data_IF_158770030131
#
_entry.id   IF_158770030131
#
_cell.length_a   1.000
_cell.length_b   1.000
_cell.length_c   1.000
_cell.angle_alpha   90.00
_cell.angle_beta   90.00
_cell.angle_gamma   90.00
#
_symmetry.space_group_name_H-M   'P 1'
#
loop_
_entity.id
_entity.type
_entity.pdbx_description
1 polymer ?
#
# COMPACT_ATOMS: atom_id res chain seq x y z
N UNK A 1 11.14 32.93 13.58
CA UNK A 1 10.28 32.76 12.65
C UNK A 1 10.20 31.66 11.47
N UNK A 2 10.26 30.71 11.82
CA UNK A 2 10.29 29.53 10.90
C UNK A 2 9.50 28.20 10.94
N UNK A 3 8.24 28.32 10.87
CA UNK A 3 7.11 27.15 11.32
C UNK A 3 7.23 25.81 10.40
N UNK A 4 8.13 24.75 10.87
CA UNK A 4 8.35 23.51 10.48
C UNK A 4 6.69 23.06 10.11
N UNK A 5 6.25 23.45 8.70
CA UNK A 5 5.20 22.58 8.10
C UNK A 5 5.15 21.40 8.02
N UNK A 6 4.87 20.46 9.28
CA UNK A 6 4.80 19.24 9.13
C UNK A 6 2.97 19.28 8.37
N UNK A 7 3.46 18.44 6.61
CA UNK A 7 1.91 18.30 6.46
C UNK A 7 1.50 17.29 7.47
N UNK A 8 0.20 17.73 7.86
CA UNK A 8 -0.56 17.31 8.43
C UNK A 8 -1.38 16.09 7.96
N UNK A 9 -1.17 15.46 7.34
CA UNK A 9 -2.20 14.65 5.92
C UNK A 9 -3.80 14.78 7.13
N UNK A 10 -4.43 15.77 6.23
CA UNK A 10 -5.78 16.72 6.45
C UNK A 10 -6.54 15.68 7.25
N UNK A 11 -6.93 14.30 6.48
CA UNK A 11 -7.74 13.44 6.97
C UNK A 11 -7.38 12.51 8.34
N UNK A 12 -5.92 12.65 8.20
CA UNK A 12 -5.69 11.74 9.93
C UNK A 12 -4.81 12.15 10.85
N UNK A 13 -5.82 12.43 11.79
CA UNK A 13 -5.48 13.85 12.96
C UNK A 13 -4.07 12.43 13.68
N UNK A 14 -3.95 11.67 13.99
CA UNK A 14 -2.32 10.84 14.38
C UNK A 14 -2.34 9.72 13.33
N UNK A 15 -1.48 9.25 13.89
CA UNK A 15 -0.44 7.82 12.80
C UNK A 15 -1.00 6.29 13.08
N UNK A 16 -2.36 6.44 14.32
CA UNK A 16 -2.66 5.31 15.01
C UNK A 16 -4.24 5.45 13.52
N UNK A 17 -4.68 6.21 13.56
CA UNK A 17 -6.15 6.46 12.85
C UNK A 17 -5.83 6.14 11.17
N UNK A 18 -4.44 6.93 10.89
CA UNK A 18 -4.35 6.35 9.77
C UNK A 18 -3.83 4.78 9.37
N UNK A 19 -3.18 4.13 10.48
CA UNK A 19 -2.85 2.74 10.26
C UNK A 19 -4.33 2.22 9.90
N UNK A 20 -5.34 2.28 10.53
CA UNK A 20 -6.56 2.10 10.43
C UNK A 20 -7.07 1.74 9.19
N UNK A 21 -6.95 2.53 8.03
CA UNK A 21 -7.26 2.50 7.54
C UNK A 21 -6.40 2.29 5.69
N UNK A 22 -5.15 2.12 6.61
CA UNK A 22 -4.28 1.61 5.25
C UNK A 22 -4.49 0.58 4.84
N UNK A 23 -5.34 -0.37 5.54
CA UNK A 23 -5.61 -1.84 4.74
C UNK A 23 -5.70 -1.94 3.41
N UNK A 24 -6.65 -0.78 2.73
CA UNK A 24 -7.45 -0.55 1.32
C UNK A 24 -5.97 -0.08 0.47
N UNK A 25 -5.20 1.12 0.98
CA UNK A 25 -4.28 1.90 0.00
C UNK A 25 -3.38 0.66 -0.14
N UNK A 26 -2.95 -0.58 1.05
CA UNK A 26 -1.82 -1.80 1.07
C UNK A 26 -2.58 -2.45 -0.13
N UNK A 27 -3.79 -3.12 0.02
CA UNK A 27 -4.33 -3.87 -0.97
C UNK A 27 -4.02 -3.42 -2.63
N UNK A 28 -4.64 -1.84 -2.40
CA UNK A 28 -4.43 -1.45 -4.13
C UNK A 28 -2.49 -1.16 -4.51
N UNK A 29 -1.88 -0.82 -3.49
CA UNK A 29 -0.37 -0.47 -3.61
C UNK A 29 0.24 -2.48 -3.75
N UNK A 30 -0.07 -3.07 -3.46
CA UNK A 30 0.15 -4.53 -4.15
C UNK A 30 -0.20 -4.87 -4.85
N UNK A 31 -2.02 -5.17 -5.64
CA UNK A 31 -2.19 -4.67 -6.89
C UNK A 31 -1.36 -4.67 -7.54
N UNK A 32 -1.17 -3.16 -8.15
CA UNK A 32 -0.50 -2.26 -8.49
C UNK A 32 1.18 -2.95 -9.37
N UNK A 33 1.57 -3.14 -7.79
CA UNK A 33 3.01 -3.61 -7.79
C UNK A 33 3.07 -5.28 -8.94
N UNK A 34 2.06 -5.64 -8.92
CA UNK A 34 1.80 -7.01 -10.02
C UNK A 34 1.23 -6.56 -11.20
N UNK A 35 0.69 -5.60 -11.68
CA UNK A 35 0.57 -5.34 -12.55
C UNK A 35 1.46 -5.27 -13.95
N UNK A 36 0.72 -5.37 -15.33
CA UNK A 36 1.96 -5.49 -16.37
C UNK A 36 1.74 -4.20 -16.31
N UNK A 37 3.45 -3.74 -17.14
CA UNK A 37 3.31 -2.30 -17.30
C UNK A 37 2.21 -2.09 -18.84
N UNK A 38 1.22 -1.27 -18.15
CA UNK A 38 0.39 -0.86 -18.83
C UNK A 38 0.36 0.99 -19.78
N UNK A 39 0.28 0.66 -20.27
CA UNK A 39 0.93 2.48 -21.47
C UNK A 39 -0.70 3.16 -21.10
N UNK A 40 -1.89 2.97 -19.75
CA UNK A 40 -2.67 3.90 -19.28
C UNK A 40 -1.81 4.83 -17.93
N UNK A 41 -1.42 4.55 -17.53
CA UNK A 41 -0.46 5.03 -16.49
C UNK A 41 0.79 5.54 -16.91
N UNK A 42 1.26 6.44 -15.87
CA UNK A 42 2.56 6.99 -15.51
C UNK A 42 3.68 5.82 -14.86
N UNK A 43 4.63 5.42 -15.56
CA UNK A 43 5.42 4.07 -15.53
C UNK A 43 6.24 4.76 -13.62
N UNK A 44 6.45 5.93 -13.54
CA UNK A 44 7.09 5.83 -12.39
C UNK A 44 6.20 5.54 -11.25
N UNK A 45 4.27 5.22 -11.18
CA UNK A 45 4.00 4.80 -10.56
C UNK A 45 4.34 3.25 -9.55
N UNK A 46 4.52 2.47 -10.60
CA UNK A 46 4.45 1.31 -10.94
C UNK A 46 5.77 1.08 -9.85
N UNK A 47 6.91 1.79 -10.33
CA UNK A 47 8.34 2.23 -9.40
C UNK A 47 8.19 2.36 -8.26
N UNK A 48 7.42 3.31 -7.73
CA UNK A 48 6.98 3.67 -6.34
C UNK A 48 6.35 2.64 -5.75
N UNK A 49 5.28 2.19 -6.48
CA UNK A 49 4.38 1.28 -5.55
C UNK A 49 5.26 -0.12 -5.12
N UNK A 50 6.04 -0.58 -6.23
CA UNK A 50 7.52 -1.69 -5.65
C UNK A 50 8.34 -1.30 -4.94
N UNK A 51 8.26 -0.13 -4.64
CA UNK A 51 9.51 0.59 -3.62
C UNK A 51 8.51 0.44 -2.09
N UNK A 52 7.89 1.07 -1.88
CA UNK A 52 7.02 0.93 -1.15
C UNK A 52 6.65 -0.13 -0.55
N UNK A 53 5.90 -1.30 -1.46
CA UNK A 53 5.51 -2.57 -1.04
C UNK A 53 7.07 -3.32 -0.40
N UNK A 54 8.43 -2.83 -1.08
CA UNK A 54 9.09 -3.77 -0.68
C UNK A 54 9.73 -2.92 0.66
N UNK A 55 9.47 -1.65 0.80
CA UNK A 55 9.98 -0.92 2.42
C UNK A 55 8.98 -1.04 3.36
N UNK A 56 7.61 -0.77 3.35
CA UNK A 56 7.14 -2.00 4.02
C UNK A 56 6.70 -3.35 4.62
N UNK A 57 7.15 -4.40 3.60
CA UNK A 57 7.26 -5.29 4.19
C UNK A 57 8.75 -5.62 4.78
N UNK A 58 9.46 -4.71 4.65
CA UNK A 58 10.94 -4.77 5.12
C UNK A 58 10.57 -4.12 6.79
N UNK A 59 9.58 -3.39 7.36
CA UNK A 59 9.17 -2.38 8.24
C UNK A 59 8.80 -3.62 8.90
N UNK A 60 7.55 -4.77 8.65
CA UNK A 60 7.03 -5.40 9.00
C UNK A 60 8.15 -6.72 9.78
N UNK A 61 8.64 -7.12 8.82
CA UNK A 61 10.12 -8.76 9.33
C UNK A 61 10.61 -8.09 10.15
N UNK A 62 11.80 -6.50 10.10
CA UNK A 62 12.19 -5.82 10.98
C UNK A 62 11.75 -5.99 12.52
N UNK A 63 10.30 -5.61 12.47
CA UNK A 63 9.52 -5.68 14.00
C UNK A 63 8.99 -7.31 14.13
N UNK A 64 8.97 -7.95 12.91
CA UNK A 64 8.04 -8.85 13.75
C UNK A 64 6.77 -8.90 14.22
N UNK A 65 6.13 -8.12 13.35
CA UNK A 65 5.05 -7.47 13.50
C UNK A 65 3.92 -8.72 13.26
N UNK A 66 4.09 -9.70 12.57
CA UNK A 66 3.51 -10.69 11.77
C UNK A 66 2.54 -11.45 13.11
N UNK A 67 0.57 -11.32 12.83
CA UNK A 67 0.39 -12.38 14.14
C UNK A 67 -0.39 -13.34 13.12
N UNK A 68 -1.05 -13.55 12.08
CA UNK A 68 -1.47 -14.39 11.27
C UNK A 68 -1.69 -14.48 9.68
N UNK A 69 -1.59 -15.63 9.20
CA UNK A 69 -0.82 -15.65 7.77
C UNK A 69 -1.65 -16.97 6.93
N UNK A 70 -2.33 -16.63 6.09
CA UNK A 70 -3.07 -17.90 4.97
C UNK A 70 -2.85 -17.76 3.50
N UNK A 71 -3.34 -18.91 2.55
CA UNK A 71 -2.67 -18.64 1.28
C UNK A 71 -3.84 -18.72 1.30
N UNK A 72 -4.88 -18.36 -0.03
CA UNK A 72 -5.95 -18.53 -0.66
C UNK A 72 -5.70 -18.34 -2.23
N UNK A 73 -6.79 -18.40 -2.70
CA UNK A 73 -6.98 -18.57 -4.14
C UNK A 73 -6.48 -17.09 -4.88
N UNK A 74 -6.58 -16.05 -4.26
CA UNK A 74 -6.24 -14.88 -4.77
C UNK A 74 -5.00 -13.98 -4.44
N UNK A 75 -4.42 -14.99 -3.13
CA UNK A 75 -3.13 -14.75 -3.14
C UNK A 75 -2.73 -15.28 -1.37
N UNK A 76 -1.58 -14.38 -0.84
CA UNK A 76 -1.23 -14.31 0.54
C UNK A 76 -1.81 -13.55 1.25
N UNK A 77 -3.24 -13.57 2.86
CA UNK A 77 -3.43 -12.85 3.41
C UNK A 77 -2.41 -12.84 4.31
N UNK A 78 -2.60 -11.06 5.07
CA UNK A 78 -1.43 -11.52 6.02
C UNK A 78 -2.06 -10.25 6.72
N UNK A 79 -1.80 -10.91 8.56
CA UNK A 79 -2.36 -9.32 9.42
C UNK A 79 -0.63 -9.01 10.27
N UNK A 80 -0.64 -8.03 10.29
CA UNK A 80 0.53 -7.64 11.40
C UNK A 80 0.01 -6.61 11.96
N UNK A 81 0.97 -6.87 13.68
CA UNK A 81 0.24 -5.76 14.35
C UNK A 81 1.49 -4.28 14.09
N UNK A 82 1.23 -3.16 13.64
CA UNK A 82 1.87 -2.27 13.58
C UNK A 82 1.68 -0.93 14.98
N UNK A 83 2.40 -0.77 15.31
CA UNK A 83 2.07 0.48 16.75
C UNK A 83 0.54 -0.24 17.88
N UNK A 84 0.40 -1.62 17.95
CA UNK A 84 -0.64 -1.99 18.31
C UNK A 84 -1.85 -1.48 17.43
N UNK A 85 -2.12 -1.84 16.13
CA UNK A 85 -3.23 -1.54 15.27
C UNK A 85 -3.03 -2.81 14.55
N UNK A 86 -4.25 -3.91 14.44
CA UNK A 86 -3.50 -4.80 13.33
C UNK A 86 -4.13 -4.46 11.86
N UNK A 87 -3.00 -4.56 11.16
CA UNK A 87 -3.15 -3.91 9.74
C UNK A 87 -3.24 -5.28 8.81
N UNK A 88 -4.48 -5.50 7.79
CA UNK A 88 -4.34 -6.48 7.08
C UNK A 88 -4.56 -6.12 5.62
N UNK A 89 -3.21 -6.85 4.73
CA UNK A 89 -3.60 -7.39 3.38
C UNK A 89 -3.63 -8.55 2.66
N UNK A 90 -3.45 -8.08 1.24
CA UNK A 90 -3.31 -9.19 0.77
C UNK A 90 -2.32 -9.16 -0.77
N UNK A 91 -1.49 -9.94 -0.64
CA UNK A 91 -0.33 -9.81 -1.77
C UNK A 91 -0.93 -10.75 -2.57
N UNK A 92 -1.01 -10.27 -4.06
CA UNK A 92 -1.46 -11.30 -5.22
C UNK A 92 -0.71 -12.17 -5.61
N UNK A 93 -0.72 -13.22 -5.70
CA UNK A 93 0.46 -14.24 -6.92
C UNK A 93 0.44 -13.55 -7.72
N UNK A 94 1.71 -14.23 -8.28
CA UNK A 94 2.94 -13.25 -9.17
C UNK A 94 1.66 -13.46 -10.88
N UNK A 95 1.11 -14.39 -11.05
CA UNK A 95 0.58 -14.60 -12.24
C UNK A 95 -0.86 -14.03 -11.95
N UNK A 96 -0.70 -12.25 -12.63
CA UNK A 96 -1.84 -11.79 -13.10
C UNK A 96 -2.26 -11.75 -14.64
N UNK A 97 -2.05 -13.37 -15.62
CA UNK A 97 -2.41 -13.34 -16.99
C UNK A 97 -3.39 -12.51 -17.39
N UNK A 98 -4.43 -12.51 -17.00
CA UNK A 98 -5.65 -10.92 -17.34
C UNK A 98 -5.86 -10.19 -16.39
N UNK A 99 -5.71 -9.22 -17.09
CA UNK A 99 -5.75 -7.28 -16.30
C UNK A 99 -7.42 -7.56 -17.15
N UNK A 100 -8.53 -7.31 -16.55
CA UNK A 100 -10.29 -7.48 -17.23
C UNK A 100 -9.78 -5.69 -18.00
N UNK A 101 -10.32 -5.73 -19.52
CA UNK A 101 -10.70 -4.59 -20.20
C UNK A 101 -11.40 -3.44 -19.53
N UNK A 102 -12.84 -3.80 -18.99
CA UNK A 102 -13.84 -3.59 -18.19
C UNK A 102 -13.54 -2.12 -17.13
N UNK A 103 -11.97 -2.42 -16.57
CA UNK A 103 -11.37 -1.40 -15.09
C UNK A 103 -11.25 -0.01 -15.76
N UNK A 104 -11.83 1.05 -15.19
CA UNK A 104 -10.86 2.12 -15.48
C UNK A 104 -10.18 2.33 -14.50
N UNK A 105 -8.62 2.26 -15.04
CA UNK A 105 -7.13 1.87 -14.30
C UNK A 105 -6.30 3.55 -14.47
N UNK A 106 -7.28 4.60 -14.86
CA UNK A 106 -6.99 6.03 -14.48
C UNK A 106 -7.83 6.19 -13.46
N UNK A 107 -8.37 5.73 -12.83
CA UNK A 107 -9.95 6.29 -11.37
C UNK A 107 -8.69 5.43 -10.42
N UNK A 108 -8.67 4.36 -10.83
CA UNK A 108 -7.45 3.71 -10.02
C UNK A 108 -5.78 4.10 -9.35
N UNK A 109 -5.70 4.53 -10.66
CA UNK A 109 -4.22 5.24 -10.59
C UNK A 109 -3.96 6.63 -9.27
N UNK A 110 -5.12 7.68 -9.73
CA UNK A 110 -5.33 8.53 -9.11
C UNK A 110 -5.78 8.31 -7.33
N UNK A 111 -6.55 7.41 -7.29
CA UNK A 111 -6.59 6.86 -5.62
C UNK A 111 -5.10 6.50 -5.70
N UNK A 112 -4.18 5.60 -6.30
CA UNK A 112 -3.36 5.22 -5.72
C UNK A 112 -2.01 6.30 -5.19
N UNK A 113 -1.66 7.33 -6.51
CA UNK A 113 -1.00 8.23 -6.01
C UNK A 113 -1.47 9.04 -4.91
N UNK A 114 -2.61 9.06 -4.21
CA UNK A 114 -2.75 9.39 -2.89
C UNK A 114 -2.36 8.42 -1.78
N UNK A 115 -2.92 7.11 -2.29
CA UNK A 115 -2.14 6.12 -1.24
C UNK A 115 -0.90 5.89 -0.91
N UNK A 116 -0.26 6.08 -2.47
CA UNK A 116 1.45 6.19 -2.18
C UNK A 116 1.93 7.14 -0.90
N UNK A 117 1.10 8.40 -1.21
CA UNK A 117 1.44 9.64 -0.19
C UNK A 117 1.39 9.17 0.77
N UNK A 118 0.31 8.55 1.36
CA UNK A 118 -0.42 7.89 2.22
C UNK A 118 0.54 6.91 3.54
N UNK A 119 0.93 6.19 2.43
CA UNK A 119 1.86 5.08 2.85
C UNK A 119 3.18 5.45 3.13
N UNK A 120 4.10 6.69 2.09
CA UNK A 120 5.34 6.73 2.49
C UNK A 120 5.38 7.57 3.85
N UNK A 121 4.18 8.87 3.68
CA UNK A 121 4.14 9.45 5.45
C UNK A 121 4.67 8.55 6.85
N UNK A 122 3.90 7.01 6.54
CA UNK A 122 3.51 6.29 7.44
C UNK A 122 5.19 5.51 7.54
N UNK A 123 6.04 5.63 6.35
CA UNK A 123 7.15 4.57 6.31
C UNK A 123 8.64 5.65 6.76
N UNK A 124 8.36 6.99 6.66
CA UNK A 124 9.39 8.18 6.85
C UNK A 124 10.01 8.26 8.70
N UNK A 125 9.41 7.23 9.65
CA UNK A 125 10.03 7.78 11.09
C UNK A 125 11.56 7.17 11.05
#
# INVERSE_FOLDING_TARGET
MGGTMKKKSFRYPTRQDALRDISDSLNLLFLFEKLPKLTQFHPSLISISRRLCVEFLNLVVATQAVRKAFISIKGFYVQAEIDGIPVVWIMPHASVTHTPTDVDYRILATCLEFDATLIGSLMCQ
#
